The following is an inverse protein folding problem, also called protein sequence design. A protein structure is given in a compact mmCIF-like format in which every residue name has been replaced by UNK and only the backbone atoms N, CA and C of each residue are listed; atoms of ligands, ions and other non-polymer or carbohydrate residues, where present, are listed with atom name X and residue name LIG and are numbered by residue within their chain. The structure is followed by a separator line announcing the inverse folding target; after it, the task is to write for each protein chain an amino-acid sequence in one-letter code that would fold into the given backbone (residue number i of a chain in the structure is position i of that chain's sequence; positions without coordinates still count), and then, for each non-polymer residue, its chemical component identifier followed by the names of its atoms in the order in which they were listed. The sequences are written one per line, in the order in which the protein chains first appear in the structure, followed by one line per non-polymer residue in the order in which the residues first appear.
data_IF_907994248371
#
_entry.id   IF_907994248371
#
_cell.length_a   1.000
_cell.length_b   1.000
_cell.length_c   1.000
_cell.angle_alpha   90.00
_cell.angle_beta   90.00
_cell.angle_gamma   90.00
#
_symmetry.space_group_name_H-M   'P 1'
#
loop_
_entity.id
_entity.type
_entity.pdbx_description
1 polymer ?
#
# COMPACT_ATOMS: atom_id res chain seq x y z
N UNK A 1 4.13 39.37 -72.00
CA UNK A 1 5.63 39.49 -70.96
C UNK A 1 5.22 39.98 -69.24
N UNK A 2 5.45 38.80 -68.78
CA UNK A 2 5.39 38.35 -67.36
C UNK A 2 3.81 38.46 -66.89
N UNK A 3 3.20 37.75 -66.80
CA UNK A 3 3.06 36.68 -65.36
C UNK A 3 2.26 37.26 -64.17
N UNK A 4 1.15 37.15 -63.93
CA UNK A 4 0.23 36.68 -63.51
C UNK A 4 0.34 34.96 -62.75
N UNK A 5 0.74 35.23 -61.47
CA UNK A 5 0.44 33.93 -60.27
C UNK A 5 -0.63 34.26 -59.67
N UNK A 6 -1.95 33.53 -59.73
CA UNK A 6 -2.77 33.28 -58.97
C UNK A 6 -2.36 31.97 -58.21
N UNK A 7 -2.19 31.65 -57.28
CA UNK A 7 -1.86 30.65 -56.47
C UNK A 7 -3.10 29.58 -56.25
N UNK A 8 -3.25 28.36 -57.12
CA UNK A 8 -3.85 27.42 -57.42
C UNK A 8 -5.03 26.90 -56.16
N UNK A 9 -6.59 26.61 -56.17
CA UNK A 9 -7.13 25.92 -55.43
C UNK A 9 -7.29 24.59 -55.82
N UNK A 10 -7.54 23.79 -54.55
CA UNK A 10 -8.26 22.56 -54.48
C UNK A 10 -7.52 20.87 -54.84
N UNK A 11 -7.67 19.86 -53.57
CA UNK A 11 -7.66 18.85 -54.10
C UNK A 11 -6.48 17.85 -54.00
N UNK A 12 -6.41 16.77 -52.80
CA UNK A 12 -6.56 15.64 -52.47
C UNK A 12 -5.40 14.87 -53.33
N UNK A 13 -4.41 13.89 -52.21
CA UNK A 13 -3.75 13.16 -52.41
C UNK A 13 -3.69 12.25 -51.22
N UNK A 14 -4.74 11.54 -50.86
CA UNK A 14 -4.78 10.26 -49.89
C UNK A 14 -3.61 9.97 -49.92
N UNK A 15 -2.67 9.49 -49.35
CA UNK A 15 -1.57 8.59 -49.63
C UNK A 15 -1.93 7.90 -47.95
N UNK A 16 -2.79 7.16 -47.47
CA UNK A 16 -2.53 5.97 -46.01
C UNK A 16 -1.05 6.13 -45.69
N UNK A 17 -1.14 6.80 -44.39
CA UNK A 17 0.05 6.56 -43.04
C UNK A 17 -1.41 5.58 -42.16
N UNK A 18 -0.40 4.36 -42.16
CA UNK A 18 -0.91 3.14 -41.50
C UNK A 18 -1.49 3.51 -40.39
N UNK A 19 -2.49 2.99 -40.13
CA UNK A 19 -2.82 3.05 -38.53
C UNK A 19 -1.86 1.98 -37.80
N UNK A 20 -0.66 2.74 -37.29
CA UNK A 20 -0.51 1.36 -36.18
C UNK A 20 -1.51 2.18 -34.86
N UNK A 21 -2.40 1.90 -34.76
CA UNK A 21 -3.51 1.25 -33.48
C UNK A 21 -2.22 0.25 -32.61
N UNK A 22 -1.35 1.43 -32.04
CA UNK A 22 -0.86 0.75 -30.65
C UNK A 22 -0.70 1.72 -30.04
N UNK A 23 -1.72 2.16 -29.34
CA UNK A 23 -2.05 2.35 -28.17
C UNK A 23 -1.54 1.26 -27.40
N UNK A 24 -0.25 0.88 -26.72
CA UNK A 24 0.36 -0.21 -25.99
C UNK A 24 -0.51 0.61 -24.32
N UNK A 25 -1.41 -0.39 -24.35
CA UNK A 25 -2.17 -0.07 -22.98
C UNK A 25 -1.08 -0.38 -22.13
N UNK A 26 -0.01 0.35 -21.58
CA UNK A 26 0.82 0.25 -20.80
C UNK A 26 -0.38 -0.13 -19.91
N UNK A 27 -0.10 -1.55 -18.93
CA UNK A 27 -0.95 -2.18 -18.11
C UNK A 27 -0.64 -1.19 -16.99
N UNK A 28 -1.82 -0.70 -15.66
CA UNK A 28 -1.97 0.23 -15.01
C UNK A 28 -1.51 -0.52 -13.40
N UNK A 29 -1.00 -1.53 -13.89
CA UNK A 29 -0.88 -2.83 -12.64
C UNK A 29 0.54 -2.65 -11.70
N UNK A 30 1.46 -2.07 -12.80
CA UNK A 30 3.22 -2.01 -12.19
C UNK A 30 3.38 -1.04 -10.67
N UNK A 31 1.88 -0.35 -11.01
CA UNK A 31 2.59 0.78 -9.70
C UNK A 31 1.98 0.44 -8.41
N UNK A 32 1.59 -0.54 -8.07
CA UNK A 32 0.38 -1.02 -6.66
C UNK A 32 1.52 -1.08 -5.88
N UNK A 33 3.08 -2.43 -6.28
CA UNK A 33 4.08 -2.64 -5.59
C UNK A 33 4.83 -2.02 -5.10
N UNK A 34 5.36 -0.93 -5.92
CA UNK A 34 6.12 0.13 -5.44
C UNK A 34 5.90 1.16 -4.11
N UNK A 35 4.32 1.13 -4.53
CA UNK A 35 3.55 2.14 -3.35
C UNK A 35 3.69 1.92 -1.76
N UNK A 36 3.45 0.43 -1.76
CA UNK A 36 3.19 -0.74 -0.83
C UNK A 36 4.55 -0.80 -0.05
N UNK A 37 5.72 -0.87 -0.68
CA UNK A 37 7.26 -0.81 -0.23
C UNK A 37 7.54 1.01 0.58
N UNK A 38 7.24 1.45 -0.34
CA UNK A 38 6.99 3.65 0.65
C UNK A 38 6.61 3.62 1.36
N UNK A 39 5.23 2.87 1.87
CA UNK A 39 4.43 3.19 2.61
C UNK A 39 4.97 2.40 3.91
N UNK A 40 5.17 1.24 3.98
CA UNK A 40 5.88 0.29 4.86
C UNK A 40 7.11 0.86 5.35
N UNK A 41 8.18 1.55 4.40
CA UNK A 41 9.24 2.22 4.60
C UNK A 41 9.00 3.31 5.44
N UNK A 42 8.41 4.59 5.11
CA UNK A 42 7.66 5.44 5.68
C UNK A 42 7.38 5.27 7.23
N UNK A 43 6.59 3.93 7.28
CA UNK A 43 6.52 3.41 8.63
C UNK A 43 7.61 3.13 8.91
N UNK A 44 8.60 2.37 9.08
CA UNK A 44 9.80 1.64 9.55
C UNK A 44 10.36 3.54 10.15
N UNK A 45 10.79 4.59 8.90
CA UNK A 45 11.58 5.27 9.17
C UNK A 45 10.86 5.99 10.65
N UNK A 46 9.77 6.27 10.95
CA UNK A 46 8.92 7.02 11.65
C UNK A 46 9.21 5.92 13.36
N UNK A 47 9.65 4.75 13.06
CA UNK A 47 9.77 3.84 14.00
C UNK A 47 11.31 4.63 14.89
N UNK A 48 11.02 3.89 16.26
CA UNK A 48 12.64 4.30 17.07
C UNK A 48 13.51 3.41 16.45
N UNK A 49 14.82 3.83 16.71
CA UNK A 49 16.22 3.18 15.95
C UNK A 49 16.50 2.15 16.33
N UNK A 50 15.81 1.19 17.51
CA UNK A 50 15.83 0.04 18.13
C UNK A 50 14.92 -1.09 16.78
N UNK A 51 13.60 -0.46 16.74
CA UNK A 51 12.44 -1.18 16.09
C UNK A 51 12.67 -0.89 14.68
N UNK A 52 13.64 0.03 14.04
CA UNK A 52 14.00 0.06 12.80
C UNK A 52 15.16 -1.26 12.46
N UNK A 53 15.69 -1.55 13.28
CA UNK A 53 17.04 -2.57 13.52
C UNK A 53 16.14 -3.97 13.03
N UNK A 54 15.01 -3.96 13.91
CA UNK A 54 14.73 -4.97 14.03
C UNK A 54 13.87 -5.65 12.61
N UNK A 55 13.97 -3.98 11.90
CA UNK A 55 13.10 -4.33 10.11
C UNK A 55 14.18 -4.60 9.77
N UNK A 56 15.64 -4.90 9.39
CA UNK A 56 16.65 -4.71 8.83
C UNK A 56 16.51 -5.05 7.56
N UNK A 57 15.06 -6.49 7.38
CA UNK A 57 14.83 -6.85 6.03
C UNK A 57 14.21 -5.78 4.97
N UNK A 58 13.50 -4.82 5.93
CA UNK A 58 13.03 -3.96 5.16
C UNK A 58 14.01 -3.13 3.66
N UNK A 59 14.08 -3.46 3.00
CA UNK A 59 14.70 -2.72 2.21
C UNK A 59 14.52 -2.81 0.80
N UNK A 60 14.73 -1.32 0.12
CA UNK A 60 14.51 -1.63 -1.64
C UNK A 60 12.50 -1.42 -1.99
N UNK A 61 12.84 -1.87 -2.92
CA UNK A 61 10.71 -2.39 -3.65
C UNK A 61 10.76 -3.41 -3.49
N UNK A 62 11.25 -4.63 -2.88
CA UNK A 62 11.13 -5.83 -3.38
C UNK A 62 10.07 -6.32 -2.14
N UNK A 63 9.27 -5.52 -1.37
CA UNK A 63 8.51 -5.63 0.26
C UNK A 63 7.96 -7.13 0.53
N UNK A 64 8.01 -7.86 -0.82
CA UNK A 64 7.11 -9.59 -0.21
C UNK A 64 8.50 -10.44 0.00
N UNK A 65 9.99 -10.26 -0.39
CA UNK A 65 10.93 -10.42 0.34
C UNK A 65 11.05 -9.92 2.24
N UNK A 66 10.26 -9.47 2.48
CA UNK A 66 10.46 -8.41 3.58
C UNK A 66 10.05 -9.66 4.98
N UNK A 67 10.58 -9.38 6.52
CA UNK A 67 10.08 -10.51 7.24
C UNK A 67 8.96 -9.96 7.66
N UNK A 68 7.90 -10.70 7.92
CA UNK A 68 6.32 -10.62 8.30
C UNK A 68 5.79 -10.14 6.89
N UNK A 69 5.73 -9.89 5.96
CA UNK A 69 5.15 -9.33 4.87
C UNK A 69 4.70 -11.33 4.26
N UNK A 70 3.69 -11.13 3.61
CA UNK A 70 3.46 -11.87 2.90
C UNK A 70 2.08 -10.95 1.48
N UNK A 71 2.34 -11.71 0.28
CA UNK A 71 2.26 -11.15 -1.38
C UNK A 71 0.99 -12.27 -1.65
N UNK A 72 0.09 -11.98 -2.12
CA UNK A 72 -0.66 -13.02 -3.42
C UNK A 72 0.67 -13.15 -4.84
N UNK A 73 -0.19 -13.84 -5.31
CA UNK A 73 0.14 -14.28 -6.96
C UNK A 73 0.51 -13.11 -7.57
N UNK A 74 0.17 -12.06 -7.66
CA UNK A 74 0.00 -10.63 -8.15
C UNK A 74 0.96 -9.71 -7.54
N UNK A 75 1.80 -10.08 -6.49
CA UNK A 75 2.77 -9.45 -5.51
C UNK A 75 1.81 -8.11 -4.82
N UNK A 76 0.60 -8.45 -4.35
CA UNK A 76 0.19 -7.04 -3.66
C UNK A 76 0.21 -7.54 -2.25
N UNK A 77 0.58 -6.76 -1.26
CA UNK A 77 0.88 -7.13 -0.08
C UNK A 77 -0.51 -7.68 0.49
N UNK A 78 -1.01 -8.78 1.09
CA UNK A 78 -2.05 -9.40 1.77
C UNK A 78 -1.67 -9.44 3.09
N UNK A 79 -0.69 -10.13 4.20
CA UNK A 79 -0.54 -10.28 5.33
C UNK A 79 0.60 -9.51 6.13
N UNK A 80 0.33 -8.68 7.04
CA UNK A 80 1.68 -8.19 7.84
C UNK A 80 1.78 -9.04 8.91
N UNK A 81 2.34 -9.85 9.73
CA UNK A 81 2.72 -10.57 10.79
C UNK A 81 4.09 -10.75 10.92
N UNK A 82 4.41 -9.49 11.92
CA UNK A 82 6.15 -9.64 12.30
C UNK A 82 6.38 -11.02 13.46
N UNK A 83 7.63 -11.44 13.26
CA UNK A 83 7.84 -12.31 14.01
C UNK A 83 7.93 -11.93 15.94
N UNK A 84 7.71 -12.35 16.71
CA UNK A 84 8.37 -12.05 18.41
C UNK A 84 9.13 -11.96 18.22
N UNK A 85 9.51 -10.43 18.85
CA UNK A 85 10.86 -10.14 18.92
C UNK A 85 10.95 -9.69 20.73
N UNK A 86 12.08 -10.39 20.98
CA UNK A 86 12.22 -10.45 22.68
C UNK A 86 11.75 -8.57 23.02
N UNK A 87 11.98 -7.84 22.19
CA UNK A 87 12.62 -5.89 22.73
C UNK A 87 11.08 -5.38 22.18
N UNK A 88 10.47 -6.13 21.22
CA UNK A 88 8.70 -5.56 21.03
C UNK A 88 9.17 -4.29 19.84
N UNK A 89 8.28 -4.23 18.73
CA UNK A 89 8.24 -2.85 18.42
C UNK A 89 7.93 -1.36 18.65
N UNK A 90 8.64 -0.93 19.12
CA UNK A 90 8.17 0.32 19.53
C UNK A 90 7.72 2.02 18.73
N UNK A 91 6.80 2.60 19.11
CA UNK A 91 6.18 3.64 17.72
C UNK A 91 4.56 3.68 17.66
N UNK A 92 3.88 4.11 16.71
CA UNK A 92 2.70 4.38 16.33
C UNK A 92 2.43 3.32 14.93
N UNK A 93 0.85 3.25 14.97
CA UNK A 93 0.63 2.59 14.01
C UNK A 93 0.23 3.69 12.81
N UNK A 94 0.57 4.04 11.88
CA UNK A 94 0.39 5.44 10.93
C UNK A 94 -0.67 4.72 10.27
N UNK A 95 -1.46 5.96 9.58
CA UNK A 95 -2.58 6.05 8.84
C UNK A 95 -2.71 5.23 7.88
N UNK A 96 -1.44 5.39 7.25
CA UNK A 96 -1.04 5.01 5.92
C UNK A 96 -1.08 3.52 5.45
N UNK A 97 -0.85 3.20 6.57
CA UNK A 97 -1.32 1.27 6.96
C UNK A 97 -2.62 1.02 6.30
N UNK A 98 -3.65 1.89 6.23
CA UNK A 98 -5.09 1.82 5.43
C UNK A 98 -5.12 1.98 3.97
N UNK A 99 -4.24 2.46 3.47
CA UNK A 99 -4.38 2.25 2.23
C UNK A 99 -3.78 1.16 1.43
N UNK A 100 -3.30 0.24 2.46
CA UNK A 100 -2.76 -0.90 1.61
C UNK A 100 -4.29 -2.49 1.69
N UNK A 101 -4.88 -1.99 0.68
CA UNK A 101 -6.66 -2.68 0.21
C UNK A 101 -6.52 -3.79 0.45
N UNK A 102 -5.33 -4.46 -0.20
CA UNK A 102 -5.22 -6.15 -0.59
C UNK A 102 -5.40 -7.05 0.97
N UNK A 103 -4.83 -5.99 2.01
CA UNK A 103 -4.45 -6.84 3.54
C UNK A 103 -6.23 -7.36 3.82
N UNK A 104 -5.36 -8.44 4.51
CA UNK A 104 -6.19 -9.34 4.61
C UNK A 104 -5.91 -9.61 6.33
N UNK A 105 -4.73 -9.84 6.69
CA UNK A 105 -4.32 -10.11 8.14
C UNK A 105 -3.60 -9.08 8.71
N UNK A 106 -3.69 -8.37 9.81
CA UNK A 106 -2.79 -7.62 10.37
C UNK A 106 -2.45 -7.74 11.82
N UNK A 107 -1.56 -7.95 11.71
CA UNK A 107 -1.22 -9.01 13.25
C UNK A 107 0.16 -8.19 13.75
N UNK A 108 -0.12 -7.29 14.63
CA UNK A 108 1.30 -6.75 15.46
C UNK A 108 1.04 -6.64 17.05
N UNK A 109 0.23 -8.31 17.36
CA UNK A 109 0.48 -8.69 18.95
C UNK A 109 1.86 -8.29 19.53
N UNK A 110 1.98 -8.64 20.25
CA UNK A 110 3.17 -8.83 21.13
C UNK A 110 4.26 -7.87 21.05
N UNK A 111 4.03 -6.67 20.48
CA UNK A 111 4.90 -5.40 20.54
C UNK A 111 4.57 -4.44 22.20
N UNK A 112 5.37 -3.31 21.76
CA UNK A 112 5.23 -2.19 22.84
C UNK A 112 4.75 -1.34 21.73
N UNK A 113 4.03 -0.80 20.81
CA UNK A 113 3.26 -0.27 19.88
C UNK A 113 2.48 0.51 20.92
N UNK A 114 2.37 1.70 20.74
CA UNK A 114 1.67 2.92 21.55
C UNK A 114 0.51 3.76 20.93
N UNK A 115 0.27 4.95 21.24
CA UNK A 115 -0.51 5.93 20.63
C UNK A 115 -2.59 4.93 20.55
N UNK A 116 -2.93 5.26 19.25
CA UNK A 116 -4.12 5.04 18.79
C UNK A 116 -4.24 4.35 17.49
N UNK A 117 -5.02 3.04 17.85
CA UNK A 117 -5.78 2.78 16.48
C UNK A 117 -6.45 3.93 15.82
N UNK A 118 -5.95 3.89 13.82
CA UNK A 118 -6.08 4.95 13.21
C UNK A 118 -7.56 4.77 12.79
N UNK A 119 -8.34 6.26 12.85
CA UNK A 119 -9.71 6.14 12.05
C UNK A 119 -9.96 5.77 10.68
N UNK A 120 -8.62 5.62 9.97
CA UNK A 120 -8.73 4.94 8.78
C UNK A 120 -8.80 3.71 8.79
N UNK A 121 -8.85 3.35 9.60
CA UNK A 121 -8.43 1.75 10.08
C UNK A 121 -9.74 0.89 8.82
N UNK A 122 -11.08 1.42 9.06
CA UNK A 122 -11.92 1.09 8.66
C UNK A 122 -12.09 0.87 6.90
N UNK A 123 -10.82 1.93 6.16
CA UNK A 123 -10.48 1.57 4.79
C UNK A 123 -10.19 0.45 4.45
N UNK A 124 -9.63 -0.26 5.20
CA UNK A 124 -9.29 -2.04 4.96
C UNK A 124 -10.47 -2.39 4.87
N UNK A 125 -11.03 -2.90 3.27
CA UNK A 125 -11.91 -3.69 2.68
C UNK A 125 -11.93 -4.86 2.50
N UNK A 126 -10.78 -5.25 2.42
CA UNK A 126 -10.31 -7.14 2.56
C UNK A 126 -9.55 -7.07 4.09
N UNK A 127 -9.79 -6.54 5.09
CA UNK A 127 -9.02 -7.05 6.29
C UNK A 127 -10.38 -8.45 6.30
N UNK A 128 -10.22 -9.49 7.13
CA UNK A 128 -10.79 -10.20 7.85
C UNK A 128 -10.12 -10.52 9.30
N UNK A 129 -8.88 -10.40 9.22
CA UNK A 129 -8.19 -10.81 10.91
C UNK A 129 -7.56 -9.80 11.41
N UNK A 130 -7.43 -8.96 12.08
CA UNK A 130 -6.90 -7.67 13.36
C UNK A 130 -6.45 -8.04 14.83
N UNK A 131 -5.34 -8.40 14.91
CA UNK A 131 -4.64 -8.56 16.22
C UNK A 131 -3.77 -7.77 16.97
N UNK A 132 -4.18 -7.21 17.82
CA UNK A 132 -2.76 -6.23 18.56
C UNK A 132 -3.27 -6.08 19.69
N UNK A 133 -3.41 -7.25 20.39
CA UNK A 133 -3.15 -7.58 21.81
C UNK A 133 -1.53 -7.30 21.93
N UNK A 134 -1.62 -7.35 23.09
CA UNK A 134 -0.15 -7.15 24.01
C UNK A 134 0.92 -6.16 23.28
N UNK A 135 0.43 -4.59 23.43
CA UNK A 135 0.76 -3.78 23.04
C UNK A 135 0.11 -2.90 24.28
N UNK A 136 0.59 -1.35 23.77
CA UNK A 136 0.62 -0.09 24.88
C UNK A 136 0.02 0.75 24.23
N UNK A 137 -1.21 0.05 23.26
CA UNK A 137 -2.62 0.86 22.33
C UNK A 137 -3.34 1.57 23.11
N UNK A 138 -3.77 2.89 23.41
CA UNK A 138 -4.46 3.52 24.33
C UNK A 138 -5.76 4.86 23.40
N UNK A 139 -6.49 5.26 24.00
CA UNK A 139 -7.27 5.95 22.88
C UNK A 139 -8.89 5.56 22.30
N UNK A 140 -9.44 5.64 21.99
CA UNK A 140 -11.33 4.88 21.44
C UNK A 140 -10.92 3.74 20.30
N UNK A 141 -11.65 2.66 20.51
CA UNK A 141 -11.54 2.30 19.28
C UNK A 141 -12.17 2.95 18.14
N UNK A 142 -11.88 2.72 16.90
CA UNK A 142 -12.04 3.63 15.88
C UNK A 142 -13.29 3.15 15.77
N UNK A 143 -14.87 4.02 15.33
CA UNK A 143 -15.90 3.73 14.97
C UNK A 143 -16.06 3.37 13.49
N UNK A 144 -15.26 3.30 12.74
CA UNK A 144 -14.54 2.82 11.42
C UNK A 144 -14.34 1.88 11.35
N UNK A 145 -13.93 0.61 12.44
CA UNK A 145 -14.07 -0.46 12.56
C UNK A 145 -15.68 -1.48 11.54
N UNK A 146 -16.50 -0.52 12.81
CA UNK A 146 -17.98 -1.38 11.96
C UNK A 146 -18.10 -0.85 10.00
N UNK A 147 -16.84 -0.76 9.51
CA UNK A 147 -16.93 -0.55 7.92
C UNK A 147 -16.21 -1.93 7.69
N UNK A 148 -15.45 -2.66 8.44
CA UNK A 148 -15.01 -3.81 7.75
C UNK A 148 -15.67 -5.18 7.95
N UNK A 149 -16.52 -4.94 6.62
CA UNK A 149 -17.46 -6.08 6.26
C UNK A 149 -17.21 -7.26 6.44
N UNK A 150 -15.78 -7.28 5.80
CA UNK A 150 -15.12 -8.96 5.55
C UNK A 150 -14.20 -9.23 6.99
N UNK A 151 -14.42 -8.67 8.03
CA UNK A 151 -13.97 -8.65 9.97
C UNK A 151 -14.41 -10.46 10.29
N UNK A 152 -13.59 -11.40 10.26
CA UNK A 152 -14.30 -12.49 11.23
C UNK A 152 -13.15 -12.46 12.47
N UNK A 153 -12.09 -12.04 13.05
CA UNK A 153 -11.44 -11.73 14.02
C UNK A 153 -10.68 -10.38 14.26
N UNK A 154 -11.27 -10.36 15.67
CA UNK A 154 -10.62 -8.78 16.34
C UNK A 154 -10.05 -8.80 17.50
N UNK A 155 -8.48 -9.16 17.88
CA UNK A 155 -8.25 -9.38 18.95
C UNK A 155 -7.44 -7.79 19.18
N UNK A 156 -8.16 -7.02 20.07
CA UNK A 156 -7.80 -5.89 20.88
C UNK A 156 -6.90 -5.48 22.53
N UNK A 157 -6.62 -5.21 22.62
CA UNK A 157 -5.89 -5.13 24.15
C UNK A 157 -5.40 -3.63 24.13
N UNK A 158 -6.24 -2.41 25.07
CA UNK A 158 -5.72 -0.77 24.92
C UNK A 158 -5.56 -0.91 26.44
N UNK A 159 -4.68 0.32 27.22
CA UNK A 159 -4.02 0.40 28.12
C UNK A 159 -4.94 1.17 28.84
#
# INVERSE_FOLDING_TARGET
MASFLIPFQVLFFLMLVPLQSSIVFASLAAAAPAKEAETLLKWKASLDNKSQTLLSSWLGDSHCNWVGITCDEAGSMTNLSLPNYVEGLRGNIPSEICLLKSLELISLSNNRITGSIPQEIGRLSSVSNIFFYDNNLSGPIPTSIGSLHNLTALDLKLA
#
